data_IF_398587195195
#
_entry.id   IF_398587195195
#
_cell.length_a   1.000
_cell.length_b   1.000
_cell.length_c   1.000
_cell.angle_alpha   90.00
_cell.angle_beta   90.00
_cell.angle_gamma   90.00
#
_symmetry.space_group_name_H-M   'P 1'
#
loop_
_entity.id
_entity.type
_entity.pdbx_description
1 polymer ?
#
# COMPACT_ATOMS: atom_id res chain seq x y z
N UNK A 1 -12.42 12.21 17.81
CA UNK A 1 -11.32 11.78 18.44
C UNK A 1 -10.35 10.71 18.79
N UNK A 2 -9.25 10.54 17.75
CA UNK A 2 -8.56 9.49 17.68
C UNK A 2 -6.98 9.57 17.50
N UNK A 3 -6.76 10.48 18.07
CA UNK A 3 -4.91 10.24 18.03
C UNK A 3 -4.77 10.79 19.20
N UNK A 4 -4.18 9.41 19.27
CA UNK A 4 -3.26 9.05 20.52
C UNK A 4 -2.37 7.66 20.64
N UNK A 5 -3.35 6.46 20.33
CA UNK A 5 -2.98 5.68 21.07
C UNK A 5 -1.58 4.61 20.94
N UNK A 6 -1.00 4.48 19.71
CA UNK A 6 -0.17 3.91 18.84
C UNK A 6 1.03 4.37 18.24
N UNK A 7 1.10 5.79 18.08
CA UNK A 7 2.32 6.05 17.14
C UNK A 7 2.66 6.53 15.97
N UNK A 8 1.41 5.29 15.45
CA UNK A 8 1.54 4.97 13.72
C UNK A 8 0.18 5.92 13.40
N UNK A 9 1.23 7.59 13.38
CA UNK A 9 0.48 8.04 12.28
C UNK A 9 -0.54 8.09 10.77
N UNK A 10 -1.06 7.39 10.45
CA UNK A 10 -1.43 7.30 9.02
C UNK A 10 -1.01 8.23 8.07
N UNK A 11 -0.17 9.39 8.45
CA UNK A 11 0.30 10.37 8.38
C UNK A 11 1.94 9.20 8.63
N UNK A 12 2.47 8.28 7.96
CA UNK A 12 3.95 7.61 7.67
C UNK A 12 4.11 8.62 6.86
N UNK A 13 4.74 9.56 6.67
CA UNK A 13 5.77 10.68 6.24
C UNK A 13 6.29 9.81 5.07
N UNK A 14 6.35 9.87 3.71
CA UNK A 14 6.31 8.52 2.69
C UNK A 14 7.86 8.50 3.06
N UNK A 15 8.98 10.13 3.02
CA UNK A 15 10.25 10.19 3.25
C UNK A 15 10.78 9.40 4.47
N UNK A 16 10.48 9.33 5.28
CA UNK A 16 10.96 8.87 6.87
C UNK A 16 10.97 7.62 6.82
N UNK A 17 9.98 6.75 6.40
CA UNK A 17 9.77 5.22 5.73
C UNK A 17 10.96 4.76 4.51
N UNK A 18 10.62 5.95 3.55
CA UNK A 18 11.81 5.88 2.74
C UNK A 18 13.43 5.69 3.13
N UNK A 19 14.04 6.51 4.10
CA UNK A 19 14.82 6.38 3.96
C UNK A 19 15.41 5.42 5.22
N UNK A 20 14.19 4.97 5.97
CA UNK A 20 14.26 4.06 6.86
C UNK A 20 14.58 2.78 5.99
N UNK A 21 13.83 2.66 5.09
CA UNK A 21 13.88 1.49 4.35
C UNK A 21 15.54 1.60 4.11
N UNK A 22 16.03 2.57 2.61
CA UNK A 22 17.28 2.32 2.62
C UNK A 22 18.39 2.46 3.21
N UNK A 23 18.38 2.65 4.73
CA UNK A 23 19.20 2.83 5.70
C UNK A 23 19.21 0.90 6.25
N UNK A 24 18.40 0.39 6.35
CA UNK A 24 18.41 -0.96 6.66
C UNK A 24 18.19 -2.32 5.11
N UNK A 25 18.21 -1.58 4.16
CA UNK A 25 18.36 -2.33 3.07
C UNK A 25 20.19 -2.50 2.72
N UNK A 26 20.72 -1.37 2.85
CA UNK A 26 22.17 -1.59 2.86
C UNK A 26 22.58 -2.27 4.00
N UNK A 27 21.89 -2.56 5.09
CA UNK A 27 22.68 -3.40 6.36
C UNK A 27 22.50 -4.98 6.15
N UNK A 28 21.33 -5.16 5.31
CA UNK A 28 20.61 -6.52 5.11
C UNK A 28 20.85 -7.29 3.71
N UNK A 29 21.08 -6.09 2.78
CA UNK A 29 21.26 -6.75 0.94
C UNK A 29 22.21 -8.26 1.05
N UNK A 30 21.17 -8.87 0.19
CA UNK A 30 22.46 -9.93 -0.38
C UNK A 30 23.71 -9.95 -0.45
N UNK A 31 23.48 -8.47 -1.67
CA UNK A 31 25.04 -8.86 -2.37
C UNK A 31 26.34 -8.81 -1.20
N UNK A 32 25.71 -8.00 0.15
CA UNK A 32 26.67 -7.89 0.95
C UNK A 32 27.17 -9.02 1.93
N UNK A 33 26.49 -10.21 1.95
CA UNK A 33 26.60 -11.25 2.43
C UNK A 33 27.08 -12.61 1.03
N UNK A 34 27.67 -11.94 0.28
CA UNK A 34 28.35 -13.26 -1.29
C UNK A 34 28.99 -13.97 -0.29
N UNK A 35 29.97 -13.42 0.20
CA UNK A 35 31.07 -14.46 0.64
C UNK A 35 30.76 -14.99 2.10
N UNK A 36 29.66 -14.56 2.48
CA UNK A 36 29.21 -15.22 4.25
C UNK A 36 28.80 -16.76 4.24
N UNK A 37 29.00 -17.39 4.73
CA UNK A 37 28.14 -18.61 5.05
C UNK A 37 26.88 -18.88 4.62
N UNK A 38 26.80 -20.03 3.48
CA UNK A 38 25.26 -20.48 3.36
C UNK A 38 23.78 -20.23 4.35
N UNK A 39 24.20 -20.32 5.98
CA UNK A 39 23.25 -19.96 6.54
C UNK A 39 22.80 -18.46 6.82
N UNK A 40 23.89 -17.56 6.89
CA UNK A 40 24.07 -15.81 6.68
C UNK A 40 23.07 -15.70 5.46
N UNK A 41 23.78 -16.16 4.18
CA UNK A 41 22.71 -16.01 2.90
C UNK A 41 21.26 -16.25 2.96
N UNK A 42 21.50 -17.28 3.72
CA UNK A 42 19.88 -17.87 3.70
C UNK A 42 18.88 -16.61 4.77
N UNK A 43 19.30 -16.20 5.42
CA UNK A 43 18.52 -14.95 6.97
C UNK A 43 18.93 -13.74 6.19
N UNK A 44 19.82 -13.21 5.23
CA UNK A 44 20.12 -12.33 4.57
C UNK A 44 18.38 -11.88 3.55
N UNK A 45 18.80 -13.06 2.99
CA UNK A 45 17.99 -13.29 1.70
C UNK A 45 16.41 -13.34 2.64
N UNK A 46 15.95 -13.64 3.34
CA UNK A 46 14.79 -13.89 4.41
C UNK A 46 14.10 -12.10 4.60
N UNK A 47 15.46 -12.21 5.25
CA UNK A 47 14.77 -10.54 5.79
C UNK A 47 15.23 -9.28 5.00
N UNK A 48 15.98 -9.45 3.95
CA UNK A 48 15.64 -8.70 2.63
C UNK A 48 14.38 -9.11 2.01
N UNK A 49 13.43 -10.20 2.17
CA UNK A 49 12.50 -10.35 0.91
C UNK A 49 11.45 -9.40 2.52
N UNK A 50 11.55 -9.51 3.54
CA UNK A 50 10.33 -9.11 4.46
C UNK A 50 10.26 -7.71 4.51
N UNK A 51 11.83 -6.96 4.52
CA UNK A 51 11.89 -5.32 4.51
C UNK A 51 10.98 -5.11 3.36
N UNK A 52 11.52 -5.98 2.02
CA UNK A 52 10.96 -5.23 1.01
C UNK A 52 9.28 -5.85 1.03
N UNK A 53 8.65 -6.54 1.60
CA UNK A 53 7.43 -6.43 1.62
C UNK A 53 6.63 -5.79 2.68
N UNK A 54 7.25 -5.50 3.41
CA UNK A 54 6.96 -4.19 4.54
C UNK A 54 6.89 -2.71 4.20
N UNK A 55 7.72 -2.93 3.12
CA UNK A 55 8.04 -1.43 2.80
C UNK A 55 6.57 -0.94 1.68
N UNK A 56 6.51 -2.14 0.59
CA UNK A 56 5.64 -2.07 -0.11
C UNK A 56 4.24 -1.91 0.49
N UNK A 57 4.15 -2.72 1.30
CA UNK A 57 2.28 -2.59 2.59
C UNK A 57 2.66 -0.95 3.13
N UNK A 58 3.67 -0.52 3.91
CA UNK A 58 3.54 0.56 3.88
C UNK A 58 3.71 2.26 3.25
N UNK A 59 4.24 1.96 1.86
CA UNK A 59 4.32 2.90 0.83
C UNK A 59 3.12 2.70 0.10
N UNK A 60 1.85 1.92 0.17
CA UNK A 60 1.26 1.87 -0.49
C UNK A 60 -0.04 2.47 0.44
N UNK A 61 -0.98 3.64 0.15
CA UNK A 61 -1.96 4.01 1.49
C UNK A 61 -2.50 3.00 1.76
N UNK A 62 -3.72 2.27 0.49
CA UNK A 62 -4.87 0.99 0.82
C UNK A 62 -4.00 -0.10 1.84
N UNK A 63 -3.07 -0.52 0.93
CA UNK A 63 -2.58 -1.23 1.84
C UNK A 63 -2.06 -1.11 3.44
N UNK A 64 -1.32 0.47 3.54
CA UNK A 64 -0.85 1.04 4.80
C UNK A 64 -2.47 0.86 5.89
N UNK A 65 -3.50 1.69 5.06
CA UNK A 65 -4.82 1.11 5.51
C UNK A 65 -5.11 0.11 6.16
N UNK A 66 -4.65 -1.12 5.21
CA UNK A 66 -5.79 -2.17 6.06
C UNK A 66 -5.11 -2.59 6.82
N UNK A 67 -3.78 -2.93 6.75
CA UNK A 67 -2.27 -3.58 7.85
C UNK A 67 -2.88 -2.83 9.25
N UNK A 68 -2.68 -1.32 9.03
CA UNK A 68 -3.70 -0.76 10.33
C UNK A 68 -4.71 -1.21 11.07
N UNK A 69 -5.49 -1.42 10.07
CA UNK A 69 -6.91 -2.43 10.40
C UNK A 69 -6.70 -3.26 11.50
N UNK A 70 -6.27 -4.23 10.39
CA UNK A 70 -5.08 -5.03 11.12
C UNK A 70 -4.50 -5.43 12.34
N UNK A 71 -3.92 -4.81 12.40
CA UNK A 71 -3.14 -4.04 14.02
C UNK A 71 -3.64 -3.82 15.05
N UNK A 72 -5.27 -2.76 14.35
CA UNK A 72 -6.06 -2.44 15.64
C UNK A 72 -7.56 -3.31 15.93
N UNK A 73 -7.08 -4.47 15.35
CA UNK A 73 -8.11 -5.98 15.78
C UNK A 73 -9.28 -5.59 14.83
N UNK A 74 -9.50 -4.33 14.13
CA UNK A 74 -10.46 -4.45 12.85
C UNK A 74 -10.37 -5.29 11.75
N UNK A 75 -11.21 -6.71 11.90
CA UNK A 75 -10.95 -7.70 10.56
C UNK A 75 -11.57 -6.42 9.02
N UNK A 76 -11.11 -6.96 7.60
CA UNK A 76 -11.31 -6.61 6.54
C UNK A 76 -12.65 -6.39 6.33
N UNK A 77 -13.04 -5.56 6.33
CA UNK A 77 -15.22 -5.49 5.50
C UNK A 77 -14.91 -5.99 4.67
N UNK A 78 -14.55 -7.01 4.36
CA UNK A 78 -14.86 -7.85 3.32
C UNK A 78 -15.76 -9.08 3.58
N UNK A 79 -16.84 -8.81 3.64
CA UNK A 79 -18.04 -9.20 3.79
C UNK A 79 -19.51 -8.43 4.46
N UNK A 80 -18.86 -7.22 4.87
CA UNK A 80 -19.95 -5.76 4.88
C UNK A 80 -20.74 -5.89 3.33
N UNK A 81 -22.40 -5.69 3.18
CA UNK A 81 -22.82 -5.73 2.63
C UNK A 81 -22.43 -3.99 2.25
N UNK A 82 -22.39 -3.55 0.90
CA UNK A 82 -22.35 -2.56 0.07
C UNK A 82 -23.77 -1.70 0.75
N UNK A 83 -23.98 -0.92 1.06
CA UNK A 83 -25.02 -0.19 1.34
C UNK A 83 -25.62 0.17 -0.84
N UNK A 84 -26.96 0.39 -0.57
CA UNK A 84 -27.91 0.06 -2.21
C UNK A 84 -26.94 2.03 -3.04
N UNK A 85 -26.81 2.69 -1.41
CA UNK A 85 -25.96 3.87 -2.61
C UNK A 85 -24.65 3.82 -3.15
N UNK A 86 -24.01 3.21 -2.50
CA UNK A 86 -22.68 2.58 -2.86
C UNK A 86 -22.37 1.46 -4.15
N UNK A 87 -23.28 0.32 -3.74
CA UNK A 87 -23.82 -0.04 -5.49
C UNK A 87 -24.07 0.63 -6.49
N UNK A 88 -25.14 1.61 -6.43
CA UNK A 88 -25.46 2.51 -7.76
C UNK A 88 -24.11 2.76 -7.98
N UNK A 89 -23.26 3.81 -7.09
CA UNK A 89 -22.25 4.50 -7.71
C UNK A 89 -21.51 3.41 -8.54
N UNK A 90 -21.11 2.36 -8.15
CA UNK A 90 -20.21 1.13 -8.65
C UNK A 90 -20.89 1.13 -9.65
N UNK A 91 -22.06 1.08 -10.21
CA UNK A 91 -22.57 0.51 -11.44
C UNK A 91 -22.11 1.67 -12.53
N UNK A 92 -22.81 3.37 -11.94
CA UNK A 92 -22.54 4.05 -12.42
C UNK A 92 -21.35 3.74 -13.32
N UNK A 93 -19.84 3.62 -12.31
CA UNK A 93 -18.38 3.53 -12.95
C UNK A 93 -18.62 2.34 -14.10
N UNK A 94 -19.11 1.03 -13.81
CA UNK A 94 -18.92 0.51 -15.14
C UNK A 94 -19.59 0.61 -16.18
N UNK A 95 -20.71 1.65 -16.08
CA UNK A 95 -21.19 1.64 -17.13
C UNK A 95 -20.54 2.91 -17.71
N UNK A 96 -19.97 4.18 -17.32
CA UNK A 96 -18.82 5.10 -17.33
C UNK A 96 -17.96 4.71 -18.60
N UNK A 97 -17.27 3.25 -18.11
CA UNK A 97 -16.17 2.87 -18.51
C UNK A 97 -16.50 1.54 -19.57
N UNK A 98 -17.67 1.46 -19.57
CA UNK A 98 -17.87 0.52 -20.83
C UNK A 98 -18.61 1.43 -22.28
N UNK A 99 -18.91 2.91 -21.97
CA UNK A 99 -18.97 3.77 -22.72
C UNK A 99 -17.72 4.17 -23.57
N UNK A 100 -16.51 3.77 -22.77
CA UNK A 100 -15.23 4.32 -23.31
C UNK A 100 -14.95 3.27 -24.68
N UNK A 101 -14.34 3.68 -25.52
CA UNK A 101 -14.12 3.56 -26.90
C UNK A 101 -12.93 3.35 -27.35
N UNK A 102 -12.07 3.70 -26.47
CA UNK A 102 -10.54 3.88 -27.05
C UNK A 102 -9.92 3.83 -25.63
N UNK A 103 -8.48 3.52 -25.77
CA UNK A 103 -7.64 2.88 -24.46
C UNK A 103 -7.06 4.43 -24.56
N UNK A 104 -7.13 5.36 -25.19
CA UNK A 104 -6.81 6.77 -24.52
C UNK A 104 -7.96 7.43 -23.69
N UNK A 105 -8.84 6.92 -24.17
CA UNK A 105 -10.09 7.74 -22.98
C UNK A 105 -10.13 6.95 -21.84
N UNK A 106 -9.68 5.80 -21.76
CA UNK A 106 -9.40 5.07 -20.48
C UNK A 106 -8.36 5.48 -19.63
N UNK A 107 -7.24 5.61 -20.34
CA UNK A 107 -6.10 6.34 -19.58
C UNK A 107 -6.52 7.35 -19.27
N UNK A 108 -6.79 8.23 -19.67
CA UNK A 108 -7.24 9.97 -19.15
C UNK A 108 -8.39 9.60 -18.40
N UNK A 109 -9.25 8.92 -17.95
CA UNK A 109 -9.99 8.79 -16.95
C UNK A 109 -9.47 8.24 -15.77
N UNK A 110 -9.02 6.92 -16.44
CA UNK A 110 -7.75 6.93 -14.98
C UNK A 110 -7.27 7.87 -14.65
N UNK A 111 -6.40 8.41 -15.11
CA UNK A 111 -5.40 9.90 -14.28
C UNK A 111 -6.35 10.71 -13.77
N UNK A 112 -7.39 11.09 -14.39
CA UNK A 112 -8.48 11.91 -13.41
C UNK A 112 -8.44 10.88 -12.07
N UNK A 113 -9.17 10.14 -12.25
CA UNK A 113 -9.64 8.79 -11.18
C UNK A 113 -8.38 9.06 -9.86
N UNK A 114 -7.24 8.84 -10.80
CA UNK A 114 -6.00 9.09 -9.76
C UNK A 114 -5.69 10.18 -8.62
N UNK A 115 -5.69 11.20 -9.43
CA UNK A 115 -5.53 12.51 -9.44
C UNK A 115 -6.49 12.98 -7.63
N UNK A 116 -8.01 12.44 -7.76
CA UNK A 116 -9.20 12.21 -7.34
C UNK A 116 -8.90 11.94 -6.14
N UNK A 117 -7.97 10.57 -5.80
CA UNK A 117 -7.45 9.80 -5.35
C UNK A 117 -6.29 10.36 -4.49
N UNK A 118 -5.24 10.81 -4.84
CA UNK A 118 -4.25 11.52 -4.59
C UNK A 118 -4.35 12.70 -3.57
N UNK A 119 -5.70 13.19 -4.02
CA UNK A 119 -6.55 14.39 -3.76
C UNK A 119 -6.60 14.01 -1.84
N UNK A 120 -7.44 12.85 -1.94
CA UNK A 120 -7.94 12.51 -0.86
C UNK A 120 -7.24 11.78 0.70
N UNK A 121 -6.15 11.45 -0.20
CA UNK A 121 -4.92 10.82 0.65
C UNK A 121 -3.68 11.72 0.94
N UNK A 122 -3.65 13.08 0.36
CA UNK A 122 -2.54 14.20 0.59
C UNK A 122 -3.12 14.75 2.20
#
# INVERSE_FOLDING_TARGET
MARAALGVSLSLASRSSMLRFHEMQSKLHPDKFAQATEHEKEISDEHSRRLNESYKTLSEPLLRAKYLLKILGETDASGRDLDPSSLMEMMEWNERVAEMSSADELTAEKDIVQKQIDNILA
#
